data_IF_918503144259
#
_entry.id   IF_918503144259
#
_cell.length_a   1.000
_cell.length_b   1.000
_cell.length_c   1.000
_cell.angle_alpha   90.00
_cell.angle_beta   90.00
_cell.angle_gamma   90.00
#
_symmetry.space_group_name_H-M   'P 1'
#
loop_
_entity.id
_entity.type
_entity.pdbx_description
1 polymer ?
#
# COMPACT_ATOMS: atom_id res chain seq x y z
N UNK A 1 28.44 -49.76 -23.21
CA UNK A 1 27.12 -49.38 -22.82
C UNK A 1 27.41 -47.83 -22.10
N UNK A 2 26.73 -47.05 -23.50
CA UNK A 2 26.74 -45.84 -22.72
C UNK A 2 25.46 -45.56 -21.78
N UNK A 3 25.48 -44.67 -20.64
CA UNK A 3 24.62 -44.34 -19.74
C UNK A 3 24.14 -43.39 -20.23
N UNK A 4 23.14 -42.64 -20.84
CA UNK A 4 22.40 -41.39 -20.87
C UNK A 4 22.23 -40.57 -19.32
N UNK A 5 23.13 -39.41 -18.85
CA UNK A 5 22.61 -38.55 -18.23
C UNK A 5 21.57 -37.70 -17.81
N UNK A 6 20.42 -38.48 -18.15
CA UNK A 6 19.19 -37.07 -18.47
C UNK A 6 19.30 -36.01 -16.90
N UNK A 7 19.72 -35.16 -17.22
CA UNK A 7 19.43 -33.90 -16.38
C UNK A 7 18.15 -33.38 -16.78
N UNK A 8 17.62 -33.10 -15.83
CA UNK A 8 16.17 -33.15 -15.86
C UNK A 8 16.66 -31.09 -15.12
N UNK A 9 16.33 -30.16 -15.90
CA UNK A 9 16.22 -28.60 -15.68
C UNK A 9 15.08 -28.55 -15.23
N UNK A 10 14.88 -28.30 -14.16
CA UNK A 10 14.00 -27.16 -13.21
C UNK A 10 14.12 -25.89 -13.45
N UNK A 11 13.45 -25.19 -14.99
CA UNK A 11 13.30 -24.18 -14.68
C UNK A 11 12.30 -23.51 -13.90
N UNK A 12 13.16 -22.49 -13.02
CA UNK A 12 12.88 -21.50 -12.38
C UNK A 12 11.70 -20.40 -12.59
N UNK A 13 10.55 -20.79 -13.28
CA UNK A 13 9.33 -19.69 -13.49
C UNK A 13 9.80 -18.72 -12.21
N UNK A 14 10.43 -17.81 -12.62
CA UNK A 14 10.54 -16.46 -11.58
C UNK A 14 9.19 -15.86 -11.38
N UNK A 15 8.02 -15.78 -10.76
CA UNK A 15 7.19 -15.16 -10.34
C UNK A 15 7.41 -13.88 -9.70
N UNK A 16 7.54 -12.67 -10.64
CA UNK A 16 8.06 -11.76 -10.27
C UNK A 16 6.70 -11.56 -9.07
N UNK A 17 7.02 -11.44 -7.76
CA UNK A 17 6.27 -11.19 -6.55
C UNK A 17 6.46 -9.45 -6.80
N UNK A 18 5.52 -8.06 -7.63
CA UNK A 18 5.41 -6.73 -7.17
C UNK A 18 5.25 -6.76 -5.65
N UNK A 19 6.01 -6.92 -4.46
CA UNK A 19 5.52 -6.29 -3.66
C UNK A 19 5.05 -4.86 -3.68
N UNK A 20 4.12 -4.64 -2.95
CA UNK A 20 3.10 -3.37 -2.23
C UNK A 20 1.83 -3.20 -3.79
N UNK A 21 1.79 -4.11 -4.21
CA UNK A 21 1.34 -3.86 -5.50
C UNK A 21 -0.17 -4.27 -5.30
N UNK A 22 -0.40 -5.17 -3.87
CA UNK A 22 -1.12 -5.52 -3.90
C UNK A 22 -2.03 -5.45 -2.31
N UNK A 23 -2.79 -6.22 -1.53
CA UNK A 23 -3.41 -6.04 -0.06
C UNK A 23 -2.69 -7.43 0.19
N UNK A 24 -2.70 -8.47 -0.88
CA UNK A 24 -2.00 -9.63 -0.13
C UNK A 24 -0.53 -9.43 -0.47
N UNK A 25 0.20 -8.34 -1.47
CA UNK A 25 1.58 -8.67 -1.08
C UNK A 25 2.41 -6.98 -0.23
N UNK A 26 1.10 -6.54 0.54
CA UNK A 26 1.23 -5.24 1.36
C UNK A 26 2.62 -5.73 2.12
N UNK A 27 3.62 -3.84 2.02
CA UNK A 27 4.79 -4.06 2.53
C UNK A 27 4.43 -4.00 3.58
N UNK A 28 5.29 -4.47 5.37
CA UNK A 28 5.08 -4.36 6.60
C UNK A 28 6.27 -3.10 6.61
N UNK A 29 5.79 -2.09 7.21
CA UNK A 29 6.20 -0.73 7.83
C UNK A 29 6.62 -0.83 9.28
N UNK A 30 6.99 -0.27 9.74
CA UNK A 30 7.27 1.00 10.93
C UNK A 30 7.28 2.39 10.96
N UNK A 31 6.91 2.71 12.07
CA UNK A 31 7.15 4.63 11.94
C UNK A 31 8.53 5.20 11.20
N UNK A 32 8.00 6.01 10.52
CA UNK A 32 9.05 6.51 9.57
C UNK A 32 8.40 6.70 8.37
N UNK A 33 9.64 7.30 7.91
CA UNK A 33 9.07 8.19 5.93
C UNK A 33 9.27 6.89 5.14
N UNK A 34 8.57 6.92 4.44
CA UNK A 34 8.58 5.82 3.45
C UNK A 34 8.60 6.51 1.58
N UNK A 35 9.34 5.86 0.69
CA UNK A 35 9.39 7.04 -0.49
C UNK A 35 8.21 5.80 -1.14
N UNK A 36 7.51 6.46 -2.17
CA UNK A 36 7.00 6.00 -3.11
C UNK A 36 7.07 6.39 -4.38
N UNK A 37 7.73 5.30 -5.08
CA UNK A 37 8.23 5.70 -6.60
C UNK A 37 7.37 5.89 -7.27
N UNK A 38 6.02 5.57 -7.49
CA UNK A 38 4.85 5.82 -8.23
C UNK A 38 3.54 4.89 -7.68
N UNK A 39 2.38 5.14 -7.93
CA UNK A 39 0.83 4.64 -7.65
C UNK A 39 0.59 3.80 -9.26
N UNK A 40 1.43 2.50 -9.13
CA UNK A 40 1.02 1.82 -10.36
C UNK A 40 0.83 0.24 -9.85
N UNK A 41 0.24 0.16 -8.41
CA UNK A 41 0.02 -1.30 -8.09
C UNK A 41 -1.59 -1.82 -8.73
N UNK A 42 -1.28 -3.17 -9.04
CA UNK A 42 -2.77 -3.68 -10.00
C UNK A 42 -3.58 -3.94 -9.18
N UNK A 43 -3.85 -3.44 -7.86
CA UNK A 43 -4.66 -3.68 -7.06
C UNK A 43 -5.16 -1.98 -6.54
N UNK A 44 -6.32 -1.78 -7.23
CA UNK A 44 -6.33 -0.14 -6.48
C UNK A 44 -7.81 -0.82 -5.54
N UNK A 45 -7.47 0.32 -4.29
CA UNK A 45 -8.32 0.68 -2.82
C UNK A 45 -9.73 0.60 -3.66
N UNK A 46 -11.22 -0.52 -3.44
CA UNK A 46 -12.30 0.01 -3.74
C UNK A 46 -13.20 0.33 -2.58
N UNK A 47 -12.89 0.25 -1.21
CA UNK A 47 -13.40 0.88 -0.11
C UNK A 47 -13.37 2.14 -0.28
N UNK A 48 -13.84 2.99 -0.32
CA UNK A 48 -13.32 4.64 -0.25
C UNK A 48 -13.48 4.58 1.57
N UNK A 49 -12.28 5.33 2.05
CA UNK A 49 -11.87 5.85 3.29
C UNK A 49 -12.27 7.19 3.36
N UNK A 50 -12.32 8.06 2.24
CA UNK A 50 -12.50 9.75 2.72
C UNK A 50 -13.60 10.17 2.36
N UNK A 51 -14.59 9.50 1.98
CA UNK A 51 -16.19 10.11 1.16
C UNK A 51 -16.02 10.14 -0.17
N UNK A 52 -15.39 10.05 -0.91
CA UNK A 52 -15.33 10.12 -2.17
C UNK A 52 -16.13 9.04 -2.85
N UNK A 53 -16.21 9.27 -4.15
CA UNK A 53 -17.30 8.35 -5.15
C UNK A 53 -15.99 7.63 -5.71
N UNK A 54 -15.26 7.94 -6.07
CA UNK A 54 -14.27 7.64 -6.92
C UNK A 54 -13.16 6.63 -7.08
N UNK A 55 -13.32 5.72 -7.20
CA UNK A 55 -12.43 4.66 -6.81
C UNK A 55 -11.15 4.66 -8.24
N UNK A 56 -9.87 4.51 -7.83
CA UNK A 56 -8.41 4.84 -8.57
C UNK A 56 -8.47 3.97 -9.23
N UNK A 57 -7.29 3.76 -10.22
CA UNK A 57 -7.16 2.91 -11.22
C UNK A 57 -5.88 1.78 -10.46
N UNK A 58 -4.95 2.08 -9.73
CA UNK A 58 -4.00 1.89 -8.68
C UNK A 58 -4.17 1.82 -7.24
N UNK A 59 -3.17 1.40 -6.92
CA UNK A 59 -2.78 1.36 -5.50
C UNK A 59 -1.36 0.90 -5.15
N UNK A 60 -1.06 1.84 -3.46
CA UNK A 60 0.16 1.14 -3.17
C UNK A 60 -0.03 0.38 -1.95
N UNK A 61 0.15 -0.45 -1.22
CA UNK A 61 -0.27 -1.11 -0.24
C UNK A 61 1.04 -1.55 0.77
N UNK A 62 0.68 -1.17 2.01
CA UNK A 62 1.44 -1.62 3.55
C UNK A 62 0.80 -1.94 4.59
N UNK A 63 1.17 -2.15 5.30
CA UNK A 63 0.79 -3.18 6.71
C UNK A 63 1.30 -2.60 7.66
N UNK A 64 0.92 -2.37 8.85
CA UNK A 64 1.40 -1.63 10.26
C UNK A 64 0.81 -2.59 10.91
N UNK A 65 1.76 -3.06 12.02
CA UNK A 65 1.00 -3.49 13.30
C UNK A 65 1.62 -2.90 14.17
N UNK A 66 0.60 -2.09 15.33
CA UNK A 66 0.78 -1.49 16.85
C UNK A 66 1.68 -2.34 17.45
N UNK A 67 2.28 -1.62 17.91
CA UNK A 67 3.37 -2.17 19.49
C UNK A 67 2.22 -2.30 20.59
N UNK A 68 1.73 -1.07 20.33
CA UNK A 68 0.96 -0.43 21.50
C UNK A 68 0.16 0.14 21.11
N UNK A 69 -1.31 0.76 22.30
CA UNK A 69 -2.37 1.68 21.89
C UNK A 69 -2.00 2.63 21.93
N UNK A 70 -1.93 3.91 20.73
CA UNK A 70 -1.95 5.02 20.36
C UNK A 70 -2.19 5.64 19.21
N UNK A 71 -2.11 6.95 19.17
CA UNK A 71 -2.50 7.98 17.71
C UNK A 71 -1.58 7.57 16.94
N UNK A 72 -2.01 7.45 15.76
CA UNK A 72 -0.52 7.53 14.61
C UNK A 72 -1.39 8.57 13.46
N UNK A 73 -0.20 9.52 12.77
CA UNK A 73 -0.56 10.01 11.75
C UNK A 73 0.18 9.35 10.27
N UNK A 74 -0.20 9.54 9.36
CA UNK A 74 -0.13 9.61 8.40
C UNK A 74 -0.09 10.99 7.43
N UNK A 75 0.83 11.23 7.08
CA UNK A 75 0.93 12.38 6.32
C UNK A 75 1.78 12.16 4.83
N UNK A 76 1.39 13.05 3.75
CA UNK A 76 1.83 13.11 2.24
C UNK A 76 2.07 14.60 2.55
N UNK A 77 1.77 15.51 3.38
CA UNK A 77 1.93 16.54 3.35
C UNK A 77 3.70 17.48 4.12
N UNK A 78 4.17 16.79 2.81
CA UNK A 78 5.70 17.32 3.09
C UNK A 78 6.38 18.06 2.22
N UNK A 79 7.41 19.19 2.23
CA UNK A 79 7.72 19.51 1.27
C UNK A 79 8.41 19.38 -0.01
N UNK A 80 8.59 17.98 0.03
CA UNK A 80 9.30 17.11 -1.47
C UNK A 80 7.68 16.40 -1.99
N UNK A 81 5.95 16.84 -1.89
CA UNK A 81 5.28 16.17 -2.25
C UNK A 81 4.35 17.31 -2.74
N UNK A 82 5.45 18.63 -2.95
CA UNK A 82 4.44 20.08 -3.14
C UNK A 82 4.41 20.03 -4.57
N UNK A 83 2.73 20.65 -4.63
CA UNK A 83 2.03 20.88 -6.29
C UNK A 83 1.71 19.32 -6.34
N UNK A 84 1.98 17.99 -5.91
CA UNK A 84 0.91 16.81 -5.95
C UNK A 84 -0.71 16.86 -5.52
N UNK A 85 -0.88 15.92 -5.92
CA UNK A 85 -2.47 15.42 -5.24
C UNK A 85 -2.15 14.16 -4.59
N UNK A 86 -2.60 14.05 -4.11
CA UNK A 86 -2.41 12.59 -3.11
C UNK A 86 -3.92 11.87 -2.28
N UNK A 87 -3.34 10.90 -2.39
CA UNK A 87 -5.18 10.00 -1.65
C UNK A 87 -4.50 9.10 -0.69
N UNK A 88 -4.84 8.65 0.68
CA UNK A 88 -4.69 7.70 1.64
C UNK A 88 -6.38 7.24 2.32
N UNK A 89 -6.01 5.85 2.09
CA UNK A 89 -6.64 5.24 3.17
C UNK A 89 -6.42 4.37 3.59
N UNK A 90 -6.90 3.65 5.41
CA UNK A 90 -6.55 3.21 6.02
C UNK A 90 -7.14 2.08 6.54
N UNK A 91 -7.49 0.69 6.62
CA UNK A 91 -7.76 0.12 6.59
C UNK A 91 -7.63 -0.97 8.20
N UNK A 92 -9.04 -1.63 8.91
CA UNK A 92 -8.71 -2.66 9.66
C UNK A 92 -9.15 -4.31 8.53
N UNK A 93 -9.36 -5.21 9.28
CA UNK A 93 -9.67 -6.59 8.52
C UNK A 93 -8.52 -7.28 8.18
N UNK A 94 -9.08 -7.78 7.13
CA UNK A 94 -7.90 -8.76 6.31
C UNK A 94 -8.47 -8.63 5.10
N UNK A 95 -7.24 -8.76 3.61
CA UNK A 95 -7.49 -9.09 2.38
C UNK A 95 -9.14 -9.70 2.16
N UNK A 96 -9.98 -8.44 1.44
CA UNK A 96 -11.17 -8.84 0.62
C UNK A 96 -12.15 -8.58 1.86
N UNK A 97 -12.23 -8.29 3.30
CA UNK A 97 -13.04 -7.67 4.50
C UNK A 97 -12.54 -6.56 5.05
N UNK A 98 -11.95 -5.65 4.19
CA UNK A 98 -10.88 -4.50 4.77
C UNK A 98 -12.42 -3.39 5.63
N UNK A 99 -12.27 -2.91 6.29
CA UNK A 99 -13.24 -1.83 7.03
C UNK A 99 -12.14 -0.72 7.28
N UNK A 100 -12.65 0.65 6.73
CA UNK A 100 -12.26 1.94 6.77
C UNK A 100 -12.00 2.13 8.41
N UNK A 101 -10.72 2.65 8.85
CA UNK A 101 -10.31 3.27 9.96
C UNK A 101 -10.27 4.33 9.62
N UNK A 102 -9.67 5.32 8.76
CA UNK A 102 -9.40 6.85 8.04
C UNK A 102 -9.05 6.61 6.99
N UNK A 103 -9.15 7.72 6.57
CA UNK A 103 -8.92 8.45 5.00
C UNK A 103 -8.66 10.07 5.20
N UNK A 104 -8.15 10.08 3.78
CA UNK A 104 -8.07 11.83 3.77
C UNK A 104 -7.49 11.69 2.14
N UNK A 105 -8.15 13.11 1.53
CA UNK A 105 -7.70 13.08 -0.21
C UNK A 105 -6.65 14.49 0.15
N UNK A 106 -7.33 15.68 1.01
CA UNK A 106 -7.16 16.84 0.56
C UNK A 106 -6.78 18.04 2.02
N UNK A 107 -6.85 17.21 2.99
CA UNK A 107 -6.69 18.05 4.20
C UNK A 107 -5.32 18.43 4.54
N UNK A 108 -4.63 18.50 3.73
CA UNK A 108 -3.07 19.15 3.75
C UNK A 108 -3.18 20.01 3.13
N UNK A 109 -1.45 20.44 2.62
CA UNK A 109 -1.22 22.05 1.62
C UNK A 109 -1.60 21.36 0.14
N UNK A 110 -2.73 22.14 -0.14
CA UNK A 110 -3.08 22.06 -1.46
C UNK A 110 -3.91 21.00 -1.32
N UNK A 111 -3.70 19.84 -2.52
CA UNK A 111 -4.24 18.17 -2.82
C UNK A 111 -3.62 17.32 -2.13
N UNK A 112 -3.01 17.80 -1.14
CA UNK A 112 -2.07 16.92 -0.25
C UNK A 112 -2.70 16.05 1.11
N UNK A 113 -2.47 14.95 1.66
CA UNK A 113 -3.25 14.11 2.61
C UNK A 113 -2.86 13.99 3.97
N UNK A 114 -3.68 14.01 4.95
CA UNK A 114 -3.21 13.98 6.52
C UNK A 114 -4.44 13.23 6.87
N UNK A 115 -4.03 11.97 8.29
CA UNK A 115 -5.10 11.57 8.55
C UNK A 115 -4.58 11.13 9.87
N UNK A 116 -5.33 10.93 10.87
CA UNK A 116 -5.29 10.60 12.41
C UNK A 116 -5.84 9.21 12.92
N UNK A 117 -5.67 8.59 12.95
CA UNK A 117 -6.43 7.24 13.90
C UNK A 117 -6.00 6.45 14.86
N UNK A 118 -6.68 5.87 16.01
CA UNK A 118 -6.14 5.19 17.03
C UNK A 118 -6.24 4.07 16.77
N UNK A 119 -4.96 2.94 17.16
CA UNK A 119 -5.26 1.86 17.35
C UNK A 119 -5.19 1.32 18.59
#
# INVERSE_FOLDING_TARGET
MKKPVLTLAIGLLAWQAQAQGTCATAVPIQLGNYYVAGIDGSQAPTTICTGDAVVGEHGRWYSYTADQDTSITITTDLPQNAGGDTRVHVYTGSCGNLVCQAGDDDSGSGYLSITTFVV
#
